data_IF_777647045387
#
_entry.id   IF_777647045387
#
_cell.length_a   1.000
_cell.length_b   1.000
_cell.length_c   1.000
_cell.angle_alpha   90.00
_cell.angle_beta   90.00
_cell.angle_gamma   90.00
#
_symmetry.space_group_name_H-M   'P 1'
#
loop_
_entity.id
_entity.type
_entity.pdbx_description
1 polymer ?
#
# COMPACT_ATOMS: atom_id res chain seq x y z
N UNK A 1 17.02 0.22 18.82
CA UNK A 1 17.74 -0.16 17.94
C UNK A 1 17.92 1.39 17.41
N UNK A 2 19.35 1.44 17.13
CA UNK A 2 19.48 2.98 16.21
C UNK A 2 20.69 2.72 15.05
N UNK A 3 20.34 3.54 14.27
CA UNK A 3 19.82 3.68 12.52
C UNK A 3 21.06 5.09 12.20
N UNK A 4 21.84 4.61 11.26
CA UNK A 4 22.51 6.03 10.66
C UNK A 4 21.61 5.91 9.06
N UNK A 5 21.26 6.96 8.65
CA UNK A 5 20.84 7.07 7.64
C UNK A 5 21.44 8.33 6.86
N UNK A 6 21.86 8.29 5.38
CA UNK A 6 22.15 9.19 4.57
C UNK A 6 21.21 9.85 3.60
N UNK A 7 21.20 10.93 3.93
CA UNK A 7 20.18 11.94 3.22
C UNK A 7 20.64 12.80 2.09
N UNK A 8 20.46 13.19 0.89
CA UNK A 8 20.78 13.80 -0.10
C UNK A 8 20.48 14.90 0.30
N UNK A 9 21.29 15.94 -0.28
CA UNK A 9 21.80 17.79 0.58
C UNK A 9 19.92 18.22 0.40
N UNK A 10 19.70 17.54 -1.04
CA UNK A 10 18.52 18.60 -1.83
C UNK A 10 17.43 17.98 -0.86
N UNK A 11 17.05 16.81 -0.03
CA UNK A 11 16.29 16.93 0.80
C UNK A 11 16.33 16.76 2.59
N UNK A 12 18.02 16.30 2.48
CA UNK A 12 18.17 16.75 3.81
C UNK A 12 17.97 18.41 4.82
N UNK A 13 18.29 19.51 3.69
CA UNK A 13 18.26 20.92 4.08
C UNK A 13 16.14 20.98 4.86
N UNK A 14 15.04 20.94 3.51
CA UNK A 14 13.99 20.42 4.54
C UNK A 14 13.64 19.70 4.97
N UNK A 15 14.18 18.62 5.70
CA UNK A 15 13.50 17.26 6.44
C UNK A 15 14.35 18.16 7.69
N UNK A 16 15.45 19.23 7.80
CA UNK A 16 15.64 19.58 8.95
C UNK A 16 14.88 20.60 9.29
N UNK A 17 14.53 21.33 8.54
CA UNK A 17 13.62 22.93 8.67
C UNK A 17 12.01 22.16 8.86
N UNK A 18 11.87 21.06 8.49
CA UNK A 18 10.30 21.01 8.95
C UNK A 18 10.15 19.20 10.00
N UNK A 19 11.39 18.83 10.49
CA UNK A 19 10.97 18.15 11.46
C UNK A 19 11.72 18.65 12.00
N UNK A 20 11.54 19.21 13.85
CA UNK A 20 12.32 19.50 15.16
C UNK A 20 13.30 18.30 15.54
N UNK A 21 14.09 18.61 16.15
CA UNK A 21 15.32 17.48 16.59
C UNK A 21 14.64 16.49 17.54
N UNK A 22 13.80 16.43 18.43
CA UNK A 22 13.60 15.45 19.34
C UNK A 22 12.17 14.93 18.21
N UNK A 23 11.88 14.96 17.16
CA UNK A 23 10.89 14.69 16.05
C UNK A 23 11.57 13.60 15.38
N UNK A 24 12.69 14.00 14.86
CA UNK A 24 13.26 13.43 13.75
C UNK A 24 13.25 11.90 13.04
N UNK A 25 13.41 10.88 14.70
CA UNK A 25 13.74 9.67 14.44
C UNK A 25 11.66 9.54 14.37
N UNK A 26 10.80 9.92 14.78
CA UNK A 26 9.70 9.77 14.78
C UNK A 26 8.88 9.99 13.16
N UNK A 27 9.34 11.08 12.88
CA UNK A 27 9.25 11.56 11.68
C UNK A 27 9.53 10.62 10.44
N UNK A 28 10.68 9.98 10.03
CA UNK A 28 11.43 9.09 9.51
C UNK A 28 10.53 7.84 9.83
N UNK A 29 10.37 7.36 11.06
CA UNK A 29 9.75 6.51 11.19
C UNK A 29 8.53 6.25 10.44
N UNK A 30 7.68 7.68 10.91
CA UNK A 30 6.52 7.49 10.31
C UNK A 30 6.00 7.36 8.73
N UNK A 31 7.15 8.32 8.17
CA UNK A 31 7.61 8.30 6.56
C UNK A 31 7.95 7.07 5.93
N UNK A 32 8.81 5.99 6.67
CA UNK A 32 9.04 4.65 6.00
C UNK A 32 7.66 3.82 6.54
N UNK A 33 7.01 3.89 7.73
CA UNK A 33 5.64 3.20 8.01
C UNK A 33 4.79 3.35 6.44
N UNK A 34 4.29 4.46 6.25
CA UNK A 34 3.45 4.76 5.06
C UNK A 34 4.34 4.52 3.84
N UNK A 35 5.34 4.53 3.65
CA UNK A 35 6.25 3.92 2.33
C UNK A 35 5.68 2.56 2.35
N UNK A 36 6.08 1.46 3.26
CA UNK A 36 5.99 0.28 3.09
C UNK A 36 4.23 0.27 3.26
N UNK A 37 3.29 0.96 3.60
CA UNK A 37 2.13 0.52 3.64
C UNK A 37 1.33 0.64 2.01
N UNK A 38 1.52 1.94 1.83
CA UNK A 38 1.32 2.16 0.35
C UNK A 38 1.99 1.50 -0.57
N UNK A 39 3.11 0.72 -0.29
CA UNK A 39 3.84 -0.35 -1.50
C UNK A 39 3.20 -1.88 -1.17
N UNK A 40 2.37 -2.05 0.25
CA UNK A 40 1.64 -3.06 0.09
C UNK A 40 0.42 -2.98 -0.65
N UNK A 41 -0.05 -1.45 -0.22
CA UNK A 41 -1.41 -1.61 -1.26
C UNK A 41 -1.24 -1.53 -2.80
N UNK A 42 -0.11 -1.42 -3.31
CA UNK A 42 0.45 -0.95 -4.60
C UNK A 42 -0.05 -2.69 -5.13
N UNK A 43 0.88 -3.45 -4.24
CA UNK A 43 0.77 -5.12 -4.76
C UNK A 43 -0.28 -5.48 -4.32
N UNK A 44 -1.40 -5.20 -3.58
CA UNK A 44 -2.96 -5.91 -3.50
C UNK A 44 -3.57 -5.26 -4.81
N UNK A 45 -3.44 -4.17 -4.70
CA UNK A 45 -4.07 -3.32 -6.43
C UNK A 45 -4.22 -3.94 -7.45
N UNK A 46 -2.39 -3.98 -7.23
CA UNK A 46 -2.34 -4.61 -8.87
C UNK A 46 -2.59 -6.09 -9.12
N UNK A 47 -2.63 -7.33 -7.69
CA UNK A 47 -3.19 -8.41 -7.74
C UNK A 47 -4.84 -8.19 -7.74
N UNK A 48 -5.45 -7.49 -7.12
CA UNK A 48 -6.78 -7.13 -8.02
C UNK A 48 -7.23 -6.80 -8.95
N UNK A 49 -6.30 -5.98 -9.69
CA UNK A 49 -6.33 -5.63 -10.97
C UNK A 49 -6.29 -6.86 -12.07
N UNK A 50 -5.30 -7.62 -11.83
CA UNK A 50 -4.81 -8.13 -12.60
C UNK A 50 -6.29 -9.80 -12.44
N UNK A 51 -6.33 -10.20 -11.20
CA UNK A 51 -7.58 -10.90 -10.75
C UNK A 51 -8.51 -10.58 -11.59
N UNK A 52 -9.27 -9.14 -11.66
CA UNK A 52 -10.06 -8.52 -12.19
C UNK A 52 -10.17 -8.72 -13.90
N UNK A 53 -9.07 -8.40 -14.46
CA UNK A 53 -8.60 -8.94 -15.67
C UNK A 53 -8.30 -10.22 -16.65
N UNK A 54 -8.48 -11.14 -15.05
CA UNK A 54 -7.86 -12.76 -16.12
C UNK A 54 -9.53 -13.51 -16.08
N UNK A 55 -9.60 -13.67 -17.94
CA UNK A 55 -11.09 -14.12 -18.05
C UNK A 55 -10.99 -15.53 -17.72
N UNK A 56 -10.51 -15.96 -17.61
CA UNK A 56 -10.43 -17.74 -16.82
C UNK A 56 -11.28 -17.35 -15.52
N UNK A 57 -10.97 -16.77 -14.99
CA UNK A 57 -11.07 -16.28 -13.02
C UNK A 57 -12.28 -15.77 -13.52
N UNK A 58 -13.03 -14.66 -14.16
CA UNK A 58 -14.25 -14.62 -14.36
C UNK A 58 -15.10 -15.33 -14.82
N UNK A 59 -14.79 -16.38 -15.55
CA UNK A 59 -15.81 -16.93 -16.08
C UNK A 59 -16.31 -18.18 -15.20
N UNK A 60 -15.25 -18.36 -14.15
CA UNK A 60 -15.46 -19.54 -13.20
C UNK A 60 -16.49 -18.62 -11.70
N UNK A 61 -16.15 -17.35 -11.72
CA UNK A 61 -17.09 -16.53 -11.12
C UNK A 61 -18.25 -16.36 -11.46
N UNK A 62 -18.77 -16.18 -13.13
CA UNK A 62 -20.09 -15.74 -13.39
C UNK A 62 -20.78 -17.31 -13.32
N UNK A 63 -19.99 -18.57 -13.45
CA UNK A 63 -20.31 -20.11 -13.03
C UNK A 63 -20.81 -20.28 -11.87
N UNK A 64 -20.75 -19.59 -11.16
CA UNK A 64 -20.31 -19.98 -9.49
C UNK A 64 -21.82 -18.66 -8.77
N UNK A 65 -21.65 -17.65 -9.91
CA UNK A 65 -22.90 -16.65 -9.42
C UNK A 65 -23.82 -17.08 -10.43
N UNK A 66 -23.92 -17.70 -11.59
CA UNK A 66 -25.13 -18.13 -12.31
C UNK A 66 -26.27 -19.43 -11.19
N UNK A 67 -25.94 -19.33 -9.77
CA UNK A 67 -27.03 -19.89 -9.34
C UNK A 67 -28.11 -18.94 -8.78
N UNK A 68 -29.38 -18.97 -9.23
CA UNK A 68 -30.29 -18.58 -8.36
C UNK A 68 -30.64 -19.38 -6.77
N UNK A 69 -29.85 -18.21 -5.89
CA UNK A 69 -30.61 -18.60 -4.53
C UNK A 69 -31.90 -18.07 -5.21
N UNK A 70 -32.75 -18.99 -4.77
CA UNK A 70 -34.11 -18.79 -4.56
C UNK A 70 -34.26 -18.37 -3.44
N UNK A 71 -34.36 -16.67 -3.65
CA UNK A 71 -35.48 -16.30 -2.32
C UNK A 71 -36.88 -16.41 -2.63
N UNK A 72 -37.29 -17.59 -1.63
CA UNK A 72 -38.37 -17.79 -1.69
C UNK A 72 -39.45 -16.86 -0.24
N UNK A 73 -39.95 -16.09 -1.11
CA UNK A 73 -40.71 -14.74 -0.42
C UNK A 73 -42.18 -15.46 -0.15
#
# INVERSE_FOLDING_TARGET
MKTTLSLPDTVAHPFRTTAPVRQRSRFVARLLEHALVAKRHDSLAGACHAANCDVALQREIDEWQSFEDGVEG
#
